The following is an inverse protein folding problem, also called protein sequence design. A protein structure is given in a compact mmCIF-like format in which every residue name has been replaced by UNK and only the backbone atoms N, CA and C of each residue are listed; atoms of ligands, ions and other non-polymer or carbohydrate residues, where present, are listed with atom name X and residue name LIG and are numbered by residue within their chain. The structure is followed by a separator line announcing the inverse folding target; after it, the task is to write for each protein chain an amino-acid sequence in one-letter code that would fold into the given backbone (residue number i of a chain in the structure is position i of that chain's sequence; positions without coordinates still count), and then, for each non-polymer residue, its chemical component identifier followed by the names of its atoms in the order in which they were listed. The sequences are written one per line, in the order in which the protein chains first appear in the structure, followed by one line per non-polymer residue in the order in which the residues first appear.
data_IF_951943613803
#
_entry.id   IF_951943613803
#
_cell.length_a   1.000
_cell.length_b   1.000
_cell.length_c   1.000
_cell.angle_alpha   90.00
_cell.angle_beta   90.00
_cell.angle_gamma   90.00
#
_symmetry.space_group_name_H-M   'P 1'
#
loop_
_entity.id
_entity.type
_entity.pdbx_description
1 polymer ?
#
# COMPACT_ATOMS: atom_id res chain seq x y z
N UNK A 1 20.62 -31.08 -10.37
CA UNK A 1 20.27 -29.83 -10.03
C UNK A 1 18.57 -29.92 -9.74
N UNK A 2 18.22 -29.85 -8.81
CA UNK A 2 16.87 -29.64 -8.46
C UNK A 2 15.74 -28.74 -8.95
N UNK A 3 14.99 -29.51 -9.74
CA UNK A 3 14.14 -28.70 -10.84
C UNK A 3 13.65 -27.62 -9.77
N UNK A 4 13.87 -26.26 -10.05
CA UNK A 4 12.93 -24.95 -9.29
C UNK A 4 11.53 -25.31 -9.95
N UNK A 5 11.19 -25.34 -8.30
CA UNK A 5 9.89 -25.29 -7.65
C UNK A 5 9.12 -23.78 -7.70
N UNK A 6 8.24 -22.96 -8.75
CA UNK A 6 7.65 -21.93 -9.31
C UNK A 6 7.09 -21.65 -7.98
N UNK A 7 6.52 -22.61 -7.06
CA UNK A 7 5.59 -22.28 -5.81
C UNK A 7 6.24 -22.19 -5.01
N UNK A 8 7.61 -22.28 -4.75
CA UNK A 8 8.67 -22.41 -3.83
C UNK A 8 9.15 -20.72 -4.08
N UNK A 9 9.49 -20.83 -5.50
CA UNK A 9 10.09 -19.32 -5.33
C UNK A 9 9.59 -18.12 -5.77
N UNK A 10 7.84 -18.17 -5.98
CA UNK A 10 6.72 -17.29 -5.89
C UNK A 10 6.69 -17.22 -4.33
N UNK A 11 6.56 -17.58 -3.45
CA UNK A 11 6.59 -17.88 -2.13
C UNK A 11 7.94 -17.35 -1.13
N UNK A 12 9.13 -17.35 -1.98
CA UNK A 12 10.24 -16.27 -1.40
C UNK A 12 10.19 -14.98 -1.86
N UNK A 13 9.61 -14.85 -3.18
CA UNK A 13 9.93 -13.68 -3.04
C UNK A 13 8.17 -12.90 -2.88
N UNK A 14 7.09 -13.51 -2.50
CA UNK A 14 6.28 -12.64 -1.44
C UNK A 14 6.23 -12.71 -0.19
N UNK A 15 7.20 -13.47 0.43
CA UNK A 15 7.76 -13.79 1.99
C UNK A 15 9.14 -13.21 1.91
N UNK A 16 10.03 -12.04 2.03
CA UNK A 16 11.36 -12.01 2.05
C UNK A 16 11.75 -12.55 3.25
N UNK A 17 13.23 -12.40 3.33
CA UNK A 17 13.93 -12.78 4.89
C UNK A 17 13.80 -11.56 5.13
N UNK A 18 13.39 -11.45 6.69
CA UNK A 18 13.72 -10.32 7.85
C UNK A 18 15.50 -10.02 7.64
N UNK A 19 15.13 -8.68 7.47
CA UNK A 19 16.57 -8.01 7.82
C UNK A 19 16.69 -7.86 9.28
N UNK A 20 18.08 -8.24 9.37
CA UNK A 20 18.51 -8.05 10.97
C UNK A 20 18.59 -6.83 10.82
N UNK A 21 18.64 -5.67 12.30
CA UNK A 21 18.26 -4.47 12.38
C UNK A 21 19.89 -4.13 13.15
N UNK A 22 20.64 -3.27 12.51
CA UNK A 22 21.89 -3.05 13.23
C UNK A 22 22.35 -2.73 14.65
N UNK A 23 20.96 -2.49 15.27
CA UNK A 23 21.19 -2.02 16.45
C UNK A 23 20.47 -3.48 17.52
N UNK A 24 20.43 -4.37 16.51
CA UNK A 24 20.16 -5.63 17.36
C UNK A 24 21.61 -6.09 18.59
N UNK A 25 22.00 -5.57 18.68
CA UNK A 25 23.28 -5.80 20.17
C UNK A 25 22.76 -7.45 20.79
N UNK A 26 23.32 -8.73 19.98
CA UNK A 26 24.32 -9.58 20.65
C UNK A 26 23.70 -10.46 21.47
N UNK A 27 22.64 -10.04 22.23
CA UNK A 27 22.35 -10.98 23.76
C UNK A 27 21.05 -11.78 23.30
N UNK A 28 20.30 -11.06 22.56
CA UNK A 28 18.74 -12.10 22.39
C UNK A 28 18.72 -12.47 20.69
N UNK A 29 19.30 -12.78 19.96
CA UNK A 29 18.82 -13.15 18.84
C UNK A 29 17.15 -14.22 18.29
N UNK A 30 16.34 -14.07 19.57
CA UNK A 30 15.61 -14.69 19.65
C UNK A 30 14.47 -14.10 18.82
N UNK A 31 14.23 -13.00 18.52
CA UNK A 31 13.00 -11.97 17.64
C UNK A 31 13.66 -12.46 16.33
N UNK A 32 15.21 -12.33 16.05
CA UNK A 32 15.16 -12.76 14.35
C UNK A 32 15.02 -14.14 13.85
N UNK A 33 15.14 -14.86 15.00
CA UNK A 33 14.73 -16.66 14.58
C UNK A 33 13.69 -16.83 14.79
N UNK A 34 13.14 -16.39 15.46
CA UNK A 34 11.05 -16.60 15.71
C UNK A 34 10.86 -15.28 14.41
N UNK A 35 10.87 -14.75 13.84
CA UNK A 35 10.71 -14.17 12.67
C UNK A 35 11.10 -14.88 11.55
N UNK A 36 12.38 -15.07 11.16
CA UNK A 36 12.93 -16.17 10.18
C UNK A 36 11.84 -17.29 10.15
N UNK A 37 11.81 -18.30 11.59
CA UNK A 37 10.45 -19.01 11.55
C UNK A 37 8.83 -18.90 11.07
N UNK A 38 8.54 -17.85 11.34
CA UNK A 38 7.36 -17.48 11.13
C UNK A 38 7.48 -17.07 9.37
N UNK A 39 8.39 -16.76 8.65
CA UNK A 39 8.68 -16.30 7.15
C UNK A 39 8.89 -17.85 6.30
N UNK A 40 9.59 -18.59 7.04
CA UNK A 40 9.74 -20.20 6.79
C UNK A 40 7.98 -21.22 6.90
N UNK A 41 7.32 -20.59 7.86
CA UNK A 41 6.40 -21.60 7.71
C UNK A 41 5.18 -20.67 6.73
N UNK A 42 5.27 -19.10 6.24
CA UNK A 42 4.31 -18.32 5.68
C UNK A 42 4.86 -18.75 4.37
N UNK A 43 5.95 -18.81 3.90
CA UNK A 43 6.45 -19.77 2.56
C UNK A 43 5.71 -21.00 2.15
N UNK A 44 5.90 -22.27 3.17
CA UNK A 44 5.78 -23.32 3.15
C UNK A 44 4.41 -23.10 2.86
N UNK A 45 3.00 -22.40 3.74
CA UNK A 45 1.57 -22.20 3.59
C UNK A 45 1.72 -21.81 2.11
N UNK A 46 2.35 -20.91 1.59
CA UNK A 46 2.01 -19.94 -0.05
C UNK A 46 2.33 -20.94 -0.93
N UNK A 47 3.77 -21.55 -0.56
CA UNK A 47 3.34 -22.52 -1.69
C UNK A 47 2.84 -23.97 -2.04
N UNK A 48 2.28 -24.28 -0.61
CA UNK A 48 1.26 -24.84 -0.78
C UNK A 48 -0.10 -24.65 -1.72
N UNK A 49 -0.38 -23.55 -0.81
CA UNK A 49 -1.90 -22.18 -1.78
C UNK A 49 -1.63 -22.48 -3.12
N UNK A 50 -0.68 -21.65 -3.53
CA UNK A 50 -0.66 -21.72 -4.30
C UNK A 50 -0.09 -23.28 -5.82
N UNK A 51 -0.20 -24.24 -4.93
CA UNK A 51 0.03 -25.55 -5.40
C UNK A 51 -1.72 -25.88 -5.81
N UNK A 52 -2.08 -25.78 -5.22
CA UNK A 52 -3.92 -26.34 -4.90
C UNK A 52 -4.30 -24.88 -5.73
N UNK A 53 -4.43 -23.77 -5.77
CA UNK A 53 -4.95 -23.47 -6.37
C UNK A 53 -4.48 -23.40 -8.02
N UNK A 54 -3.42 -23.76 -8.43
CA UNK A 54 -3.38 -24.38 -9.72
C UNK A 54 -3.82 -26.14 -10.03
N UNK A 55 -3.96 -26.44 -9.28
CA UNK A 55 -4.32 -27.57 -9.69
C UNK A 55 -5.68 -27.45 -9.62
N UNK A 56 -7.22 -27.31 -9.20
CA UNK A 56 -8.12 -27.04 -9.03
C UNK A 56 -8.52 -25.86 -9.56
N UNK A 57 -7.92 -25.03 -10.30
CA UNK A 57 -8.75 -23.53 -11.01
C UNK A 57 -7.83 -22.93 -11.85
N UNK A 58 -6.79 -24.10 -12.80
CA UNK A 58 -5.58 -23.78 -13.36
C UNK A 58 -5.37 -22.11 -13.54
N UNK A 59 -5.21 -22.03 -11.98
CA UNK A 59 -4.48 -20.13 -11.64
C UNK A 59 -3.17 -19.77 -11.65
N UNK A 60 -2.42 -19.25 -12.95
CA UNK A 60 -1.24 -19.39 -12.66
C UNK A 60 -0.53 -18.38 -11.73
N UNK A 61 0.70 -19.31 -10.33
CA UNK A 61 1.21 -18.92 -9.38
C UNK A 61 1.85 -17.28 -9.56
N UNK A 62 2.47 -17.18 -11.07
CA UNK A 62 3.13 -16.19 -10.72
C UNK A 62 2.35 -14.60 -10.76
N UNK A 63 1.21 -14.90 -12.39
CA UNK A 63 0.40 -13.84 -12.52
C UNK A 63 -0.57 -14.18 -11.71
N UNK A 64 -1.13 -14.09 -10.55
CA UNK A 64 -1.59 -14.25 -9.74
C UNK A 64 -1.52 -13.36 -8.69
N UNK A 65 0.09 -13.83 -8.46
CA UNK A 65 0.86 -12.71 -7.41
C UNK A 65 1.29 -11.27 -8.00
N UNK A 66 1.64 -11.65 -9.18
CA UNK A 66 1.66 -10.07 -9.83
C UNK A 66 0.33 -9.58 -9.79
N UNK A 67 -0.49 -9.92 -10.11
CA UNK A 67 -2.06 -9.49 -9.69
C UNK A 67 -2.50 -8.97 -8.41
N UNK A 68 -2.35 -9.52 -7.48
CA UNK A 68 -1.99 -9.36 -5.92
C UNK A 68 -1.22 -8.82 -5.61
N UNK A 69 0.22 -8.13 -6.22
CA UNK A 69 0.80 -7.36 -5.84
C UNK A 69 0.87 -5.78 -6.24
N UNK A 70 -0.04 -5.88 -7.79
CA UNK A 70 -0.30 -4.79 -8.44
C UNK A 70 -1.71 -4.14 -7.60
N UNK A 71 -2.82 -5.12 -6.68
CA UNK A 71 -4.11 -4.35 -5.87
C UNK A 71 -2.88 -3.84 -4.83
N UNK A 72 -2.05 -4.50 -3.84
CA UNK A 72 -1.66 -4.06 -2.91
C UNK A 72 -0.68 -2.34 -3.28
N UNK A 73 -0.58 -2.65 -4.36
CA UNK A 73 0.48 -1.14 -4.76
C UNK A 73 -1.18 -0.20 -5.11
N UNK A 74 -2.07 -0.56 -5.92
CA UNK A 74 -3.10 0.19 -6.08
C UNK A 74 -3.46 0.81 -4.70
N UNK A 75 -4.01 0.17 -3.73
CA UNK A 75 -4.01 0.23 -2.54
C UNK A 75 -3.48 1.11 -1.70
N UNK A 76 -2.07 0.72 -1.82
CA UNK A 76 -1.23 1.82 -1.04
C UNK A 76 -0.83 3.75 -1.88
N UNK A 77 -0.97 3.57 -2.67
CA UNK A 77 -1.50 4.27 -3.49
C UNK A 77 -2.56 5.27 -3.34
N UNK A 78 -3.84 4.73 -3.21
CA UNK A 78 -5.06 5.08 -2.46
C UNK A 78 -4.92 5.61 -1.13
N UNK A 79 -4.33 4.74 -0.03
CA UNK A 79 -3.98 5.26 1.52
C UNK A 79 -3.41 6.46 1.21
N UNK A 80 -2.35 6.72 0.76
CA UNK A 80 -1.58 7.77 0.50
C UNK A 80 -1.67 8.48 -0.14
N UNK A 81 -3.11 8.84 -0.57
CA UNK A 81 -3.84 9.98 -1.05
C UNK A 81 -4.76 10.25 0.00
N UNK A 82 -4.98 9.26 0.95
CA UNK A 82 -6.36 9.84 1.53
C UNK A 82 -5.54 10.58 2.75
N UNK A 83 -4.53 9.99 3.15
CA UNK A 83 -3.40 10.55 4.08
C UNK A 83 -3.16 11.91 3.69
N UNK A 84 -2.92 12.24 2.49
CA UNK A 84 -2.45 13.43 2.06
C UNK A 84 -3.81 14.59 1.94
N UNK A 85 -5.50 13.66 1.89
CA UNK A 85 -6.06 14.61 1.91
C UNK A 85 -6.68 14.56 3.48
N UNK A 86 -6.69 13.93 4.18
CA UNK A 86 -6.56 14.35 5.76
C UNK A 86 -5.75 15.18 5.93
N UNK A 87 -4.40 15.39 6.32
CA UNK A 87 -3.41 15.93 6.28
C UNK A 87 -4.13 17.65 6.07
N UNK A 88 -4.29 17.59 4.92
CA UNK A 88 -4.62 19.48 4.11
C UNK A 88 -6.01 19.71 4.29
N UNK A 89 -7.18 18.91 4.53
CA UNK A 89 -8.40 19.17 4.59
C UNK A 89 -9.12 18.97 6.15
N UNK A 90 -8.74 18.11 6.92
CA UNK A 90 -9.11 17.95 8.02
C UNK A 90 -8.70 18.14 9.07
N UNK A 91 -7.06 18.19 9.14
CA UNK A 91 -6.15 18.89 10.41
C UNK A 91 -6.57 20.45 10.90
N UNK A 92 -7.27 20.94 11.48
CA UNK A 92 -7.10 21.57 12.33
C UNK A 92 -6.70 22.21 13.91
N UNK A 93 -6.35 23.67 14.33
CA UNK A 93 -6.39 24.54 13.40
C UNK A 93 -5.15 25.03 12.29
N UNK A 94 -4.27 23.83 12.19
CA UNK A 94 -2.71 24.09 11.20
C UNK A 94 -3.18 23.05 10.64
N UNK A 95 -3.03 22.90 9.14
CA UNK A 95 -3.36 22.00 8.30
C UNK A 95 -1.68 21.84 8.15
N UNK A 96 -1.48 20.40 7.73
CA UNK A 96 0.27 19.96 7.28
C UNK A 96 0.49 20.66 5.76
N UNK A 97 1.59 21.27 5.98
CA UNK A 97 2.03 21.78 4.43
C UNK A 97 1.96 20.65 3.46
N UNK A 98 1.97 21.61 2.47
CA UNK A 98 2.16 20.48 1.02
C UNK A 98 3.47 20.23 0.88
N UNK A 99 4.51 21.01 1.76
CA UNK A 99 6.22 20.15 1.51
C UNK A 99 6.62 19.02 2.76
N UNK A 100 5.96 19.29 3.67
CA UNK A 100 6.08 18.10 5.08
C UNK A 100 5.21 16.95 4.53
N UNK A 101 3.81 17.17 3.51
CA UNK A 101 3.48 15.98 2.84
C UNK A 101 4.11 15.18 2.18
N UNK A 102 4.79 16.50 0.96
CA UNK A 102 5.45 15.73 0.10
C UNK A 102 6.54 14.96 0.21
N UNK A 103 7.41 15.63 1.35
CA UNK A 103 8.35 15.08 1.58
C UNK A 103 8.35 13.70 2.91
N UNK A 104 7.09 13.24 3.55
CA UNK A 104 6.96 11.97 3.88
C UNK A 104 6.20 11.18 2.66
N UNK A 105 5.77 11.52 1.90
CA UNK A 105 4.96 10.56 0.79
C UNK A 105 6.02 10.22 -0.24
N UNK A 106 7.20 10.54 -0.32
CA UNK A 106 8.65 10.55 -1.31
C UNK A 106 7.67 11.29 -3.05
N UNK A 107 6.65 12.53 -2.66
CA UNK A 107 6.14 13.10 -4.26
C UNK A 107 7.21 14.60 -3.77
N UNK A 108 7.02 15.11 -5.25
CA UNK A 108 7.31 16.20 -5.29
C UNK A 108 5.91 17.16 -4.98
N UNK A 109 6.31 18.36 -4.63
CA UNK A 109 5.10 19.23 -3.90
C UNK A 109 4.39 19.45 -5.09
N UNK A 110 4.78 19.32 -6.21
CA UNK A 110 3.52 19.97 -7.10
C UNK A 110 2.76 18.37 -7.30
N UNK A 111 3.46 17.19 -7.47
CA UNK A 111 2.75 16.01 -7.43
C UNK A 111 1.52 16.14 -6.20
N UNK A 112 2.14 16.34 -5.28
CA UNK A 112 0.97 16.15 -3.86
C UNK A 112 0.21 16.76 -3.92
N UNK A 113 0.14 18.03 -4.40
CA UNK A 113 -0.65 18.90 -4.78
C UNK A 113 -2.21 18.36 -5.34
N UNK A 114 -1.64 17.71 -6.50
CA UNK A 114 -2.86 17.15 -7.59
C UNK A 114 -2.93 15.47 -7.40
N UNK A 115 -2.55 14.96 -6.89
CA UNK A 115 -2.48 13.51 -5.55
C UNK A 115 -3.74 13.52 -5.55
N UNK A 116 -4.58 13.68 -5.32
CA UNK A 116 -5.87 13.50 -3.96
C UNK A 116 -6.79 14.48 -4.84
N UNK A 117 -8.05 14.16 -4.88
CA UNK A 117 -9.43 15.09 -5.53
C UNK A 117 -10.46 15.27 -4.58
N UNK A 118 -11.58 15.60 -4.90
CA UNK A 118 -13.00 15.37 -4.12
C UNK A 118 -13.11 14.05 -3.58
N UNK A 119 -13.13 13.22 -4.44
CA UNK A 119 -13.41 11.83 -4.26
C UNK A 119 -12.65 11.32 -2.87
N UNK A 120 -11.72 11.43 -2.83
CA UNK A 120 -10.66 11.30 -2.12
C UNK A 120 -10.94 11.75 -0.49
N UNK A 121 -11.57 13.02 -0.68
CA UNK A 121 -11.80 14.30 0.37
C UNK A 121 -13.14 13.64 0.89
N UNK A 122 -14.10 13.22 -0.05
CA UNK A 122 -15.34 12.55 0.54
C UNK A 122 -15.10 11.23 0.99
N UNK A 123 -14.47 10.17 0.30
CA UNK A 123 -14.03 8.58 1.49
C UNK A 123 -13.15 8.94 2.61
N UNK A 124 -12.35 9.76 2.79
CA UNK A 124 -11.94 10.30 4.17
C UNK A 124 -12.68 11.00 5.11
N UNK A 125 -13.92 11.84 4.69
CA UNK A 125 -14.75 12.56 5.46
C UNK A 125 -15.90 11.06 5.97
N UNK A 126 -16.10 10.43 5.05
CA UNK A 126 -16.99 8.69 5.32
C UNK A 126 -16.52 8.01 6.03
N UNK A 127 -15.09 7.69 6.12
CA UNK A 127 -14.34 6.98 6.88
C UNK A 127 -13.84 7.71 8.27
N UNK A 128 -13.91 8.45 8.12
CA UNK A 128 -13.39 9.48 9.88
C UNK A 128 -14.96 9.91 10.52
N UNK A 129 -15.66 10.57 9.70
CA UNK A 129 -17.02 11.16 10.62
C UNK A 129 -16.91 12.56 10.85
N UNK A 130 -15.24 12.94 9.92
CA UNK A 130 -14.68 14.61 10.08
C UNK A 130 -15.43 15.17 9.15
N UNK A 131 -15.59 16.61 9.38
CA UNK A 131 -15.98 17.56 8.19
C UNK A 131 -14.41 17.97 7.94
N UNK A 132 -14.46 18.38 6.31
CA UNK A 132 -13.11 18.84 6.05
C UNK A 132 -13.74 20.39 6.27
N UNK A 133 -12.66 20.90 6.04
CA UNK A 133 -12.20 22.40 6.25
C UNK A 133 -13.26 23.14 4.85
N UNK A 134 -13.54 23.93 5.19
CA UNK A 134 -14.22 25.31 3.59
C UNK A 134 -13.38 24.51 2.70
N UNK A 135 -13.08 23.46 2.20
CA UNK A 135 -12.53 23.00 0.77
C UNK A 135 -13.34 24.10 -0.15
N UNK A 136 -12.21 24.25 -1.12
CA UNK A 136 -13.13 25.20 -2.45
C UNK A 136 -13.82 24.63 -2.93
N UNK A 137 -15.23 24.82 -2.83
CA UNK A 137 -16.44 24.07 -3.85
C UNK A 137 -15.89 24.79 -5.52
N UNK A 138 -15.75 23.89 -6.16
CA UNK A 138 -15.54 24.45 -7.30
C UNK A 138 -16.79 25.04 -7.53
N UNK A 139 -16.40 26.17 -7.72
CA UNK A 139 -17.73 26.97 -8.98
C UNK A 139 -18.15 26.10 -10.22
N UNK A 140 -19.76 25.88 -9.82
CA UNK A 140 -20.48 24.85 -11.04
C UNK A 140 -19.75 25.31 -12.22
N UNK A 141 -18.66 24.92 -13.15
CA UNK A 141 -18.26 25.44 -14.43
C UNK A 141 -19.12 24.40 -15.55
N UNK A 142 -20.01 25.97 -15.90
CA UNK A 142 -20.62 25.37 -16.87
C UNK A 142 -21.28 24.44 -17.66
N UNK A 143 -22.85 24.59 -17.06
CA UNK A 143 -23.60 24.35 -18.03
C UNK A 143 -23.56 25.51 -19.28
N UNK A 144 -22.80 25.37 -19.91
CA UNK A 144 -22.99 25.78 -21.34
C UNK A 144 -21.96 25.96 -22.35
N UNK A 145 -22.64 25.39 -23.84
CA UNK A 145 -22.17 25.49 -25.10
C UNK A 145 -20.81 24.33 -25.52
N UNK A 146 -21.04 23.69 -26.48
CA UNK A 146 -21.39 23.81 -27.67
C UNK A 146 -22.63 22.58 -28.84
N UNK A 147 -23.15 23.34 -29.57
CA UNK A 147 -24.43 22.29 -30.31
C UNK A 147 -23.29 21.95 -31.13
#
# INVERSE_FOLDING_TARGET
MSRQDIFEDVAVILHPAPQRHPDDSGDHDDGFQAAMTDVMDDRERTAEDLRLSWEHDDHDPLIGALHSARRAKEQAEAQIRHLIAYGREFVQPRPYTLGDLAAAAGMSISGTRTAYGHHDVDAVATATGARPREWRTPEAADDKASA
#
